data_IF_952119756001
#
_entry.id   IF_952119756001
#
_cell.length_a   1.000
_cell.length_b   1.000
_cell.length_c   1.000
_cell.angle_alpha   90.00
_cell.angle_beta   90.00
_cell.angle_gamma   90.00
#
_symmetry.space_group_name_H-M   'P 1'
#
loop_
_entity.id
_entity.type
_entity.pdbx_description
1 polymer ?
#
# COMPACT_ATOMS: atom_id res chain seq x y z
N UNK A 1 31.72 52.96 -22.85
CA UNK A 1 31.29 51.26 -22.48
C UNK A 1 31.12 50.89 -21.43
N UNK A 2 29.65 50.77 -20.51
CA UNK A 2 29.57 50.00 -19.52
C UNK A 2 27.88 49.92 -19.11
N UNK A 3 27.88 48.01 -19.73
CA UNK A 3 26.94 47.62 -19.21
C UNK A 3 26.20 47.20 -18.10
N UNK A 4 25.64 47.58 -17.59
CA UNK A 4 24.96 47.22 -16.13
C UNK A 4 24.41 45.89 -16.31
N UNK A 5 24.69 44.55 -16.07
CA UNK A 5 23.73 44.02 -15.86
C UNK A 5 24.06 43.07 -14.31
N UNK A 6 22.88 43.40 -13.36
CA UNK A 6 22.51 42.52 -12.50
C UNK A 6 21.81 41.20 -12.88
N UNK A 7 22.31 39.97 -12.27
CA UNK A 7 22.27 38.98 -12.18
C UNK A 7 21.44 38.75 -11.13
N UNK A 8 20.14 38.86 -10.82
CA UNK A 8 19.21 37.89 -9.81
C UNK A 8 19.78 36.83 -9.90
N UNK A 9 20.31 36.00 -9.26
CA UNK A 9 20.05 34.59 -9.00
C UNK A 9 19.08 34.22 -8.33
N UNK A 10 17.80 33.65 -9.13
CA UNK A 10 16.41 33.75 -7.62
C UNK A 10 16.78 31.59 -7.53
N UNK A 11 17.22 31.57 -6.41
CA UNK A 11 17.21 30.12 -6.30
C UNK A 11 16.03 29.17 -6.67
N UNK A 12 15.55 28.49 -7.56
CA UNK A 12 14.49 27.87 -7.52
C UNK A 12 15.20 26.72 -7.59
N UNK A 13 15.30 25.43 -7.05
CA UNK A 13 15.48 23.56 -6.97
C UNK A 13 15.55 22.90 -5.88
N UNK A 14 15.68 23.78 -4.79
CA UNK A 14 15.08 22.32 -3.58
C UNK A 14 13.58 22.16 -3.50
N UNK A 15 12.55 23.04 -3.77
CA UNK A 15 11.04 21.96 -3.26
C UNK A 15 10.83 21.43 -4.11
N UNK A 16 10.88 21.49 -5.31
CA UNK A 16 10.09 20.21 -6.42
C UNK A 16 10.70 19.15 -5.85
N UNK A 17 11.62 18.98 -5.82
CA UNK A 17 12.04 17.47 -5.41
C UNK A 17 11.98 16.48 -4.12
N UNK A 18 11.69 17.63 -2.93
CA UNK A 18 11.11 16.71 -1.20
C UNK A 18 9.50 16.62 -1.65
N UNK A 19 8.91 16.62 -2.69
CA UNK A 19 7.40 16.38 -2.70
C UNK A 19 7.39 14.74 -3.39
N UNK A 20 8.51 14.02 -3.58
CA UNK A 20 8.68 12.53 -4.35
C UNK A 20 8.31 11.43 -3.71
N UNK A 21 8.37 11.19 -2.09
CA UNK A 21 9.03 10.02 -1.32
C UNK A 21 7.05 9.75 -0.64
N UNK A 22 7.03 10.60 0.56
CA UNK A 22 5.45 10.78 1.09
C UNK A 22 5.43 11.75 1.96
N UNK A 23 4.10 12.06 1.54
CA UNK A 23 3.40 12.90 2.18
C UNK A 23 2.60 13.19 3.76
N UNK A 24 3.37 13.82 4.62
CA UNK A 24 2.61 13.61 5.90
C UNK A 24 1.42 14.47 6.09
N UNK A 25 0.26 13.81 6.46
CA UNK A 25 -1.25 13.85 6.18
C UNK A 25 -1.94 14.16 7.90
N UNK A 26 -0.79 13.54 8.73
CA UNK A 26 -1.02 14.13 10.07
C UNK A 26 0.12 13.72 11.11
N UNK A 27 0.32 14.44 12.14
CA UNK A 27 1.06 13.47 13.30
C UNK A 27 1.80 12.33 13.04
N UNK A 28 2.44 11.28 12.63
CA UNK A 28 3.16 9.76 12.35
C UNK A 28 2.16 9.29 11.69
N UNK A 29 1.44 10.12 10.45
CA UNK A 29 0.62 9.28 9.27
C UNK A 29 1.03 10.13 8.16
N UNK A 30 1.33 8.84 7.12
CA UNK A 30 1.87 9.71 5.67
C UNK A 30 1.24 8.81 4.54
N UNK A 31 0.67 9.59 3.72
CA UNK A 31 0.33 9.09 2.26
C UNK A 31 1.92 8.27 1.26
N UNK A 32 2.13 7.38 1.13
CA UNK A 32 3.09 6.69 0.20
C UNK A 32 2.54 7.09 -1.41
N UNK A 33 3.67 8.38 -2.16
CA UNK A 33 3.33 8.55 -3.37
C UNK A 33 3.89 7.29 -4.84
N UNK A 34 5.47 6.31 -4.25
CA UNK A 34 5.66 5.16 -4.95
C UNK A 34 4.35 4.29 -4.92
N UNK A 35 2.89 4.85 -4.69
CA UNK A 35 2.40 3.03 -4.73
C UNK A 35 1.36 3.95 -6.03
N UNK A 36 1.83 3.89 -7.09
CA UNK A 36 0.97 4.98 -7.83
C UNK A 36 -0.34 4.12 -8.50
N UNK A 37 -1.35 4.76 -8.48
CA UNK A 37 -2.76 4.33 -9.18
C UNK A 37 -3.19 3.51 -7.92
N UNK A 38 -2.92 3.86 -6.66
CA UNK A 38 -3.52 2.99 -4.95
C UNK A 38 -2.98 4.18 -4.01
N UNK A 39 -3.90 4.09 -2.99
CA UNK A 39 -4.19 4.90 -1.60
C UNK A 39 -3.08 4.14 -0.52
N UNK A 40 -1.86 3.99 -0.51
CA UNK A 40 -1.31 3.67 0.46
C UNK A 40 -1.01 4.46 1.99
N UNK A 41 -1.35 4.19 2.97
CA UNK A 41 -0.70 4.73 4.22
C UNK A 41 -0.19 4.04 4.93
N UNK A 42 0.84 4.87 5.71
CA UNK A 42 2.14 4.42 6.94
C UNK A 42 1.05 5.01 7.92
N UNK A 43 1.08 4.55 9.04
CA UNK A 43 0.86 5.03 10.03
C UNK A 43 2.45 4.80 11.60
N UNK A 44 2.52 5.43 12.62
CA UNK A 44 2.75 4.96 13.65
C UNK A 44 1.68 5.08 14.79
N UNK A 45 2.38 3.64 15.61
CA UNK A 45 1.58 3.13 16.64
C UNK A 45 1.90 3.76 18.13
N UNK A 46 1.07 4.13 18.97
CA UNK A 46 1.69 4.71 20.15
C UNK A 46 2.82 3.80 21.21
N UNK A 47 3.06 2.41 20.86
CA UNK A 47 4.43 1.83 20.49
C UNK A 47 5.44 2.08 20.29
N UNK A 48 5.59 2.67 18.91
CA UNK A 48 6.49 3.02 18.05
C UNK A 48 7.38 2.04 16.65
N UNK A 49 5.71 1.40 16.84
CA UNK A 49 5.30 0.35 15.57
C UNK A 49 4.95 1.02 14.39
N UNK A 50 5.01 0.28 13.50
CA UNK A 50 4.62 1.18 12.04
C UNK A 50 3.40 -0.23 11.37
N UNK A 51 2.10 0.53 10.97
CA UNK A 51 1.21 0.06 10.21
C UNK A 51 0.80 0.30 8.72
N UNK A 52 0.61 -0.54 8.17
CA UNK A 52 0.37 -0.38 6.43
C UNK A 52 -1.09 -0.14 6.30
N UNK A 53 -2.17 0.74 5.58
CA UNK A 53 -3.06 0.56 5.16
C UNK A 53 -2.99 0.48 3.46
N UNK A 54 -3.64 -0.50 3.19
CA UNK A 54 -3.59 -0.81 1.55
C UNK A 54 -1.74 -1.30 1.59
N UNK A 55 -1.88 -2.20 0.15
CA UNK A 55 -0.04 -1.98 -0.46
C UNK A 55 -0.31 -2.14 -1.63
N UNK A 56 -1.00 -1.72 -2.88
CA UNK A 56 -1.09 -0.72 -3.56
C UNK A 56 -1.21 -2.43 -4.40
N UNK A 57 -0.45 -2.34 -5.72
CA UNK A 57 0.16 -3.34 -6.39
C UNK A 57 0.88 -4.31 -6.38
N UNK A 58 1.09 -5.24 -6.82
CA UNK A 58 2.65 -6.43 -6.99
C UNK A 58 3.84 -5.32 -6.75
N UNK A 59 3.76 -4.16 -7.81
CA UNK A 59 4.88 -3.46 -8.52
C UNK A 59 5.18 -2.14 -7.49
N UNK A 60 4.16 -2.06 -6.11
CA UNK A 60 4.02 -1.20 -5.96
C UNK A 60 5.12 -1.09 -4.30
N UNK A 61 5.56 -2.42 -4.51
CA UNK A 61 6.69 -2.89 -3.32
C UNK A 61 8.00 -2.17 -2.96
N UNK A 62 8.74 -1.99 -4.23
CA UNK A 62 9.76 -1.48 -3.51
C UNK A 62 9.75 -0.04 -3.59
N UNK A 63 8.69 0.79 -4.31
CA UNK A 63 8.33 1.94 -3.32
C UNK A 63 7.81 1.87 -2.23
N UNK A 64 7.38 1.21 -2.17
CA UNK A 64 6.94 1.12 0.11
C UNK A 64 7.67 0.71 0.65
N UNK A 65 8.84 0.01 0.47
CA UNK A 65 10.17 -0.18 1.07
C UNK A 65 10.66 0.86 1.08
N UNK A 66 11.19 1.49 -0.27
CA UNK A 66 12.25 3.01 -0.20
C UNK A 66 11.61 4.27 0.39
N UNK A 67 10.12 4.11 0.71
CA UNK A 67 9.76 5.16 1.47
C UNK A 67 9.20 4.78 2.74
N UNK A 68 9.05 3.39 3.12
CA UNK A 68 9.19 3.15 4.49
C UNK A 68 10.83 3.71 5.29
N UNK A 69 11.78 3.28 4.81
CA UNK A 69 13.04 2.90 4.86
C UNK A 69 13.74 5.01 5.30
N UNK A 70 12.99 5.64 4.36
CA UNK A 70 13.09 6.72 4.31
C UNK A 70 12.65 7.92 5.26
N UNK A 71 11.50 7.58 5.79
CA UNK A 71 10.58 7.99 6.90
C UNK A 71 10.88 7.56 8.07
N UNK A 72 11.62 6.11 8.29
CA UNK A 72 11.78 5.32 9.43
C UNK A 72 13.01 4.26 9.44
N UNK A 73 13.96 4.80 9.19
CA UNK A 73 15.37 3.81 8.61
C UNK A 73 15.32 2.22 10.07
N UNK A 74 15.45 1.35 9.39
CA UNK A 74 15.28 -0.15 10.26
C UNK A 74 14.20 -0.14 10.84
N UNK A 75 13.31 1.10 10.60
CA UNK A 75 12.01 0.17 11.61
C UNK A 75 10.86 -1.08 10.44
N UNK A 76 9.83 -1.46 11.54
CA UNK A 76 9.47 -2.57 11.19
C UNK A 76 7.89 -2.07 10.37
N UNK A 77 7.11 -2.94 9.79
CA UNK A 77 5.77 -3.28 9.62
C UNK A 77 5.39 -4.24 10.44
N UNK A 78 4.40 -4.03 11.40
CA UNK A 78 3.81 -5.02 12.29
C UNK A 78 2.31 -5.57 11.89
N UNK A 79 1.81 -4.59 10.76
CA UNK A 79 0.18 -4.92 10.80
C UNK A 79 -0.13 -4.19 9.48
N UNK A 80 -0.58 -5.09 8.31
CA UNK A 80 -1.25 -4.83 7.30
C UNK A 80 -2.56 -4.73 6.77
N UNK A 81 -3.30 -3.43 6.88
CA UNK A 81 -4.69 -3.58 7.20
C UNK A 81 -4.68 -3.11 5.66
N UNK A 82 -6.19 -4.05 5.17
CA UNK A 82 -6.31 -3.86 4.04
C UNK A 82 -8.28 -4.31 3.79
N UNK A 83 -8.24 -2.96 3.33
CA UNK A 83 -9.64 -1.94 2.65
C UNK A 83 -10.30 -3.45 2.23
N UNK A 84 -10.14 -4.13 1.28
CA UNK A 84 -10.82 -5.04 0.10
C UNK A 84 -10.01 -5.85 -0.69
N UNK A 85 -10.55 -6.76 -1.17
CA UNK A 85 -9.40 -7.34 -2.21
C UNK A 85 -9.86 -6.75 -3.48
N UNK A 86 -9.13 -6.02 -4.07
CA UNK A 86 -8.66 -5.92 -5.20
C UNK A 86 -6.88 -5.86 -5.62
N UNK A 87 -6.42 -6.06 -6.81
CA UNK A 87 -5.25 -6.07 -7.20
C UNK A 87 -4.30 -5.04 -6.69
N UNK A 88 -5.08 -3.46 -7.01
CA UNK A 88 -4.58 -2.53 -6.66
C UNK A 88 -4.44 -2.33 -5.23
N UNK A 89 -5.03 -2.68 -4.19
CA UNK A 89 -5.16 -2.66 -2.75
C UNK A 89 -4.40 -3.98 -1.96
N UNK A 90 -4.59 -5.07 -2.18
CA UNK A 90 -4.02 -5.92 -1.43
C UNK A 90 -2.59 -6.75 -2.53
N UNK A 91 -2.31 -6.13 -3.48
CA UNK A 91 -1.14 -6.80 -4.58
C UNK A 91 0.33 -6.66 -4.07
N UNK A 92 0.89 -5.84 -3.12
CA UNK A 92 2.06 -6.36 -2.62
C UNK A 92 1.87 -7.06 -0.79
N UNK A 93 0.77 -7.60 -0.30
CA UNK A 93 0.44 -8.02 0.74
C UNK A 93 1.30 -9.02 0.93
N UNK A 94 1.16 -10.28 0.26
CA UNK A 94 1.74 -11.41 0.80
C UNK A 94 3.11 -11.51 0.37
N UNK A 95 3.94 -10.32 0.25
CA UNK A 95 5.06 -10.36 0.35
C UNK A 95 5.76 -9.51 1.22
N UNK A 96 4.65 -8.13 1.79
CA UNK A 96 5.28 -7.35 2.75
C UNK A 96 4.87 -8.36 3.95
N UNK A 97 4.15 -9.05 3.81
CA UNK A 97 3.66 -9.93 5.15
C UNK A 97 4.80 -10.98 5.21
N UNK A 98 5.38 -11.60 4.47
CA UNK A 98 6.28 -12.29 4.16
C UNK A 98 7.92 -11.69 4.66
N UNK A 99 8.04 -10.57 4.38
CA UNK A 99 9.23 -9.58 4.43
C UNK A 99 9.60 -9.01 6.15
N UNK A 100 8.18 -8.43 6.63
CA UNK A 100 8.41 -8.08 7.46
C UNK A 100 7.91 -8.83 8.93
N UNK A 101 7.36 -10.37 8.44
CA UNK A 101 6.33 -10.75 9.63
C UNK A 101 4.91 -10.43 10.10
N UNK A 102 4.97 -9.26 9.02
CA UNK A 102 3.62 -8.42 9.77
C UNK A 102 2.23 -9.28 9.62
N UNK A 103 1.29 -9.05 10.17
CA UNK A 103 0.15 -9.32 10.59
C UNK A 103 -0.95 -9.12 9.58
N UNK A 104 -1.58 -9.68 8.82
CA UNK A 104 -2.55 -9.38 8.01
C UNK A 104 -3.91 -9.21 8.72
N UNK A 105 -4.79 -7.88 8.64
CA UNK A 105 -5.52 -7.51 9.02
C UNK A 105 -6.73 -7.35 7.87
N UNK A 106 -7.92 -7.75 7.92
CA UNK A 106 -8.96 -7.40 7.06
C UNK A 106 -10.38 -7.59 7.77
N UNK A 107 -11.26 -6.94 6.90
CA UNK A 107 -13.17 -7.07 7.78
C UNK A 107 -13.50 -8.59 7.73
N UNK A 108 -13.60 -9.32 8.43
CA UNK A 108 -14.04 -10.62 8.66
C UNK A 108 -15.27 -11.09 7.60
N UNK A 109 -16.61 -9.99 6.74
CA UNK A 109 -17.02 -10.22 6.31
C UNK A 109 -16.61 -10.66 4.16
N UNK A 110 -15.32 -9.76 4.17
CA UNK A 110 -14.57 -9.58 3.39
C UNK A 110 -13.19 -11.08 3.28
N UNK A 111 -13.32 -12.02 4.32
CA UNK A 111 -13.12 -13.15 4.36
C UNK A 111 -13.57 -14.56 3.54
N UNK A 112 -12.43 -15.27 3.62
CA UNK A 112 -13.38 -16.60 3.19
C UNK A 112 -12.17 -17.88 3.89
N UNK A 113 -12.97 -18.99 4.96
CA UNK A 113 -12.06 -20.26 4.66
C UNK A 113 -11.67 -20.74 3.87
N UNK A 114 -10.24 -21.71 3.96
CA UNK A 114 -9.46 -22.23 3.21
C UNK A 114 -10.13 -23.56 3.24
N UNK A 115 -9.75 -25.07 2.91
CA UNK A 115 -9.94 -26.25 3.47
C UNK A 115 -9.28 -26.73 4.47
N UNK A 116 -8.05 -25.97 4.59
CA UNK A 116 -7.22 -26.61 5.73
C UNK A 116 -7.56 -25.38 7.17
N UNK A 117 -8.65 -24.64 6.73
CA UNK A 117 -9.78 -23.92 7.99
C UNK A 117 -8.03 -22.53 8.45
N UNK A 118 -7.77 -21.73 7.25
CA UNK A 118 -6.94 -20.57 7.17
C UNK A 118 -7.88 -20.04 6.74
N UNK A 119 -7.63 -18.41 7.23
CA UNK A 119 -8.76 -17.38 6.63
C UNK A 119 -7.52 -16.71 5.44
N UNK A 120 -8.70 -16.68 4.23
CA UNK A 120 -8.06 -15.82 2.91
C UNK A 120 -9.02 -14.60 2.78
N UNK A 121 -7.96 -13.39 2.00
CA UNK A 121 -9.06 -12.41 2.02
C UNK A 121 -9.87 -12.26 0.35
N UNK A 122 -11.34 -12.53 0.65
CA UNK A 122 -12.27 -13.23 -0.61
C UNK A 122 -11.62 -12.01 -2.04
N UNK A 123 -11.48 -12.50 -3.25
CA UNK A 123 -11.54 -11.98 -3.65
C UNK A 123 -12.91 -11.52 -4.49
N UNK A 124 -12.73 -10.42 -3.91
CA UNK A 124 -14.03 -9.69 -5.32
C UNK A 124 -13.85 -9.31 -6.55
N UNK A 125 -14.58 -9.78 -7.47
CA UNK A 125 -14.43 -9.60 -8.86
C UNK A 125 -15.59 -8.48 -9.38
N UNK A 126 -15.44 -7.43 -9.04
CA UNK A 126 -16.43 -6.43 -9.14
C UNK A 126 -17.60 -6.28 -10.26
N UNK A 127 -18.54 -5.98 -10.11
CA UNK A 127 -20.13 -6.25 -10.79
C UNK A 127 -20.07 -5.65 -11.42
N UNK A 128 -18.93 -4.64 -12.37
CA UNK A 128 -19.30 -3.32 -13.38
C UNK A 128 -18.45 -4.00 -14.49
N UNK A 129 -17.53 -5.08 -15.05
CA UNK A 129 -16.91 -5.20 -15.38
C UNK A 129 -17.95 -6.22 -16.70
N UNK A 130 -18.88 -5.59 -17.82
CA UNK A 130 -19.46 -6.12 -19.19
C UNK A 130 -18.50 -6.85 -19.70
N UNK A 131 -17.16 -6.96 -19.62
CA UNK A 131 -16.11 -8.03 -19.96
C UNK A 131 -15.98 -9.03 -19.57
N UNK A 132 -15.99 -9.33 -18.48
CA UNK A 132 -15.98 -10.55 -17.16
C UNK A 132 -15.29 -11.44 -17.89
N UNK A 133 -15.38 -11.71 -18.93
CA UNK A 133 -14.73 -13.10 -19.52
C UNK A 133 -13.87 -13.50 -20.71
N UNK A 134 -13.72 -11.83 -20.85
CA UNK A 134 -12.30 -11.04 -21.59
C UNK A 134 -10.94 -11.12 -20.53
N UNK A 135 -11.56 -10.00 -19.69
CA UNK A 135 -10.57 -9.68 -18.70
C UNK A 135 -9.93 -11.00 -18.02
N UNK A 136 -11.07 -11.36 -17.48
CA UNK A 136 -10.54 -12.94 -16.88
C UNK A 136 -9.33 -13.55 -17.31
N UNK A 137 -9.10 -13.65 -19.21
CA UNK A 137 -8.41 -14.22 -19.88
C UNK A 137 -7.18 -14.26 -20.07
N UNK A 138 -7.18 -12.51 -20.14
CA UNK A 138 -5.89 -11.77 -20.03
C UNK A 138 -5.35 -11.55 -18.67
N UNK A 139 -6.12 -11.56 -17.66
CA UNK A 139 -5.28 -11.63 -16.22
C UNK A 139 -5.29 -12.50 -15.40
N UNK A 140 -5.68 -13.85 -15.70
CA UNK A 140 -5.03 -15.33 -15.42
C UNK A 140 -4.11 -15.70 -16.44
N UNK A 141 -3.38 -14.72 -17.30
CA UNK A 141 -1.99 -15.13 -17.68
C UNK A 141 -1.09 -14.05 -16.99
N UNK A 142 -1.21 -13.21 -16.16
CA UNK A 142 -0.52 -12.71 -15.22
C UNK A 142 -0.32 -13.96 -14.19
N UNK A 143 0.94 -14.29 -13.49
CA UNK A 143 0.68 -15.06 -11.94
C UNK A 143 -0.23 -14.49 -11.43
N UNK A 144 -1.09 -15.53 -10.82
CA UNK A 144 -1.78 -15.01 -9.64
C UNK A 144 -1.43 -14.02 -8.75
N UNK A 145 -1.69 -12.99 -8.49
CA UNK A 145 -1.66 -13.17 -7.12
C UNK A 145 -2.00 -13.40 -5.87
N UNK A 146 -0.56 -13.67 -5.19
CA UNK A 146 -0.90 -14.94 -4.56
C UNK A 146 -1.80 -14.74 -3.28
N UNK A 147 -2.35 -16.03 -3.07
CA UNK A 147 -3.14 -15.81 -1.89
C UNK A 147 -3.07 -14.55 -0.68
N UNK A 148 -3.68 -14.04 -0.40
CA UNK A 148 -3.57 -13.17 1.14
C UNK A 148 -4.30 -13.93 1.94
N UNK A 149 -3.40 -14.48 2.44
CA UNK A 149 -3.47 -14.70 4.19
C UNK A 149 -4.18 -13.83 5.05
N UNK A 150 -5.49 -13.95 4.99
CA UNK A 150 -5.62 -13.20 6.63
C UNK A 150 -5.37 -13.46 7.95
N UNK A 151 -4.44 -13.23 8.63
CA UNK A 151 -4.50 -12.73 10.05
C UNK A 151 -4.85 -12.88 11.22
N UNK A 152 -5.67 -11.89 11.22
CA UNK A 152 -6.79 -11.18 11.81
C UNK A 152 -7.85 -11.05 11.25
N UNK A 153 -9.02 -11.81 11.29
CA UNK A 153 -9.88 -11.31 10.64
C UNK A 153 -10.84 -10.44 11.58
N UNK A 154 -11.34 -9.22 11.73
CA UNK A 154 -12.16 -8.08 12.14
C UNK A 154 -13.60 -8.38 12.23
N UNK A 155 -14.25 -8.92 13.28
CA UNK A 155 -15.79 -8.46 13.23
C UNK A 155 -15.69 -7.31 13.86
N UNK A 156 -17.18 -6.78 13.42
CA UNK A 156 -17.60 -5.63 14.42
C UNK A 156 -19.15 -5.72 14.28
N UNK A 157 -19.69 -5.84 15.15
CA UNK A 157 -21.11 -5.43 15.03
C UNK A 157 -21.39 -3.86 15.15
N UNK A 158 -21.34 -3.66 14.16
CA UNK A 158 -22.10 -1.81 14.69
C UNK A 158 -23.41 -1.83 14.92
N UNK A 159 -23.00 -1.49 16.89
CA UNK A 159 -24.44 -1.01 16.92
C UNK A 159 -24.86 0.38 15.99
#
# INVERSE_FOLDING_TARGET
MNWTRDVQSQSGSARETESTLAEAIAPGVWWLHRTRGSNVFLAETASHGLILFDTGFSSSLPGILEEVEALRPGARITHLFLTHHHADHAGAAAVLRGHYGALVVAGAADCRQDDHGGVLLRTQIGTSHRRRRILRRFLARGRPTAEVVVDRPLSGEVE
#
